data_IF_060469781036
#
_entry.id   IF_060469781036
#
_cell.length_a   1.000
_cell.length_b   1.000
_cell.length_c   1.000
_cell.angle_alpha   90.00
_cell.angle_beta   90.00
_cell.angle_gamma   90.00
#
_symmetry.space_group_name_H-M   'P 1'
#
loop_
_entity.id
_entity.type
_entity.pdbx_description
1 polymer ?
#
# COMPACT_ATOMS: atom_id res chain seq x y z
N UNK A 1 24.29 10.24 14.84
CA UNK A 1 22.37 10.31 15.08
C UNK A 1 21.97 9.09 14.89
N UNK A 2 21.56 7.95 15.52
CA UNK A 2 21.40 6.63 15.13
C UNK A 2 19.45 7.70 14.18
N UNK A 3 19.31 6.78 12.98
CA UNK A 3 18.09 7.00 12.25
C UNK A 3 16.74 7.33 13.64
N UNK A 4 16.83 6.03 14.06
CA UNK A 4 15.57 6.02 15.05
C UNK A 4 15.53 6.82 15.92
N UNK A 5 16.55 7.79 16.05
CA UNK A 5 17.07 9.13 17.11
C UNK A 5 16.63 10.29 16.25
N UNK A 6 16.55 9.86 15.16
CA UNK A 6 16.15 11.35 14.48
C UNK A 6 14.72 11.45 14.40
N UNK A 7 14.04 10.27 13.70
CA UNK A 7 12.82 9.81 13.96
C UNK A 7 12.30 10.23 15.25
N UNK A 8 12.69 10.12 16.36
CA UNK A 8 11.94 10.22 17.67
C UNK A 8 11.97 12.03 17.66
N UNK A 9 13.12 12.55 17.57
CA UNK A 9 13.24 13.90 17.42
C UNK A 9 12.24 14.48 16.63
N UNK A 10 12.21 14.04 15.46
CA UNK A 10 10.92 14.54 14.71
C UNK A 10 9.48 14.39 15.29
N UNK A 11 9.15 13.22 15.37
CA UNK A 11 8.20 13.29 16.26
C UNK A 11 7.38 13.78 17.34
N UNK A 12 8.79 14.08 18.62
CA UNK A 12 8.56 15.25 19.73
C UNK A 12 8.22 16.31 19.48
N UNK A 13 8.91 16.73 18.41
CA UNK A 13 8.64 18.31 17.85
C UNK A 13 7.29 18.28 17.29
N UNK A 14 6.59 17.07 16.85
CA UNK A 14 5.17 17.15 16.34
C UNK A 14 4.37 16.47 17.18
N UNK A 15 4.52 16.73 18.35
CA UNK A 15 3.69 15.66 19.16
C UNK A 15 2.06 16.03 18.97
N UNK A 16 1.57 17.55 19.06
CA UNK A 16 0.49 17.99 18.89
C UNK A 16 -0.19 17.77 17.92
N UNK A 17 0.52 17.33 16.91
CA UNK A 17 -0.05 17.05 15.53
C UNK A 17 0.22 15.99 14.77
N UNK A 18 0.28 14.69 15.91
CA UNK A 18 0.69 13.69 15.20
C UNK A 18 -0.07 12.98 14.52
N UNK A 19 -1.54 13.26 14.32
CA UNK A 19 -2.78 12.81 13.72
C UNK A 19 -2.14 13.44 12.23
N UNK A 20 -1.66 14.26 11.92
CA UNK A 20 -1.08 14.88 10.71
C UNK A 20 -0.38 13.75 10.27
N UNK A 21 0.70 13.80 11.31
CA UNK A 21 1.82 12.88 10.64
C UNK A 21 1.50 11.37 10.70
N UNK A 22 0.38 10.96 11.15
CA UNK A 22 -0.11 9.63 10.76
C UNK A 22 -0.58 9.60 9.15
N UNK A 23 -1.32 11.00 8.71
CA UNK A 23 -1.98 10.75 7.45
C UNK A 23 -0.61 11.20 6.70
N UNK A 24 0.46 11.90 6.93
CA UNK A 24 1.55 12.14 5.68
C UNK A 24 2.34 10.62 6.19
N UNK A 25 2.32 9.90 6.87
CA UNK A 25 3.06 8.40 6.79
C UNK A 25 2.08 7.58 5.95
N UNK A 26 0.98 7.29 6.44
CA UNK A 26 -0.19 6.60 5.63
C UNK A 26 -0.20 6.87 4.22
N UNK A 27 -0.12 8.11 3.81
CA UNK A 27 -0.08 8.77 2.44
C UNK A 27 1.65 8.44 1.86
N UNK A 28 2.05 8.02 2.05
CA UNK A 28 3.29 7.79 1.29
C UNK A 28 4.31 6.80 1.19
N UNK A 29 3.31 5.48 2.36
CA UNK A 29 3.07 4.18 2.18
C UNK A 29 3.00 3.55 0.61
N UNK A 30 3.68 2.32 0.44
CA UNK A 30 3.15 1.72 -0.72
C UNK A 30 1.85 1.27 -0.32
N UNK A 31 1.02 0.80 -1.91
CA UNK A 31 -0.40 0.21 -1.69
C UNK A 31 0.06 -1.49 -1.11
N UNK A 32 1.46 -1.97 -1.93
CA UNK A 32 1.37 -3.00 -1.52
C UNK A 32 1.38 -3.84 0.40
N UNK A 33 1.80 -2.57 0.76
CA UNK A 33 1.76 -2.99 2.56
C UNK A 33 -0.09 -3.66 2.42
N UNK A 34 -0.64 -2.40 2.18
CA UNK A 34 -2.09 -3.28 2.31
C UNK A 34 -2.68 -4.21 1.56
N UNK A 35 -2.16 -4.91 0.45
CA UNK A 35 -2.37 -6.19 0.18
C UNK A 35 -2.21 -7.28 0.67
N UNK A 36 -1.62 -7.84 1.94
CA UNK A 36 -1.92 -8.92 2.26
C UNK A 36 -2.77 -9.12 3.43
N UNK A 37 -3.29 -10.09 3.86
CA UNK A 37 -3.41 -11.57 3.20
C UNK A 37 -4.20 -11.42 2.29
N UNK A 38 -5.23 -10.12 2.21
CA UNK A 38 -6.79 -10.33 1.18
C UNK A 38 -5.81 -10.71 -0.96
N UNK A 39 -5.09 -10.05 -0.38
CA UNK A 39 -4.31 -10.62 -2.19
C UNK A 39 -4.24 -12.51 -2.40
N UNK A 40 -4.07 -13.09 -1.23
CA UNK A 40 -4.21 -14.69 -1.64
C UNK A 40 -5.61 -14.93 -1.38
N UNK A 41 -7.14 -14.44 -1.15
CA UNK A 41 -8.67 -14.33 -0.93
C UNK A 41 -8.82 -15.15 -2.57
N UNK A 42 -9.99 -15.97 -2.59
CA UNK A 42 -10.58 -16.52 -3.71
C UNK A 42 -10.20 -15.24 -4.98
N UNK A 43 -11.23 -14.50 -4.56
CA UNK A 43 -11.22 -13.17 -5.86
C UNK A 43 -10.24 -12.95 -6.43
N UNK A 44 -9.20 -12.72 -5.73
CA UNK A 44 -8.01 -11.82 -6.37
C UNK A 44 -6.91 -12.95 -6.58
N UNK A 45 -7.23 -14.17 -6.25
CA UNK A 45 -6.17 -15.49 -6.59
C UNK A 45 -6.69 -15.54 -8.12
N UNK A 46 -8.21 -15.76 -7.80
CA UNK A 46 -8.81 -16.24 -9.15
C UNK A 46 -8.35 -15.30 -10.61
N UNK A 47 -8.37 -13.96 -10.54
CA UNK A 47 -8.61 -12.92 -11.49
C UNK A 47 -6.78 -13.20 -11.59
N UNK A 48 -5.71 -13.81 -10.85
CA UNK A 48 -4.18 -13.57 -11.13
C UNK A 48 -4.30 -14.96 -12.16
N UNK A 49 -5.13 -15.81 -11.81
CA UNK A 49 -4.78 -17.51 -12.37
C UNK A 49 -5.20 -16.97 -13.75
N UNK A 50 -6.30 -16.67 -14.10
CA UNK A 50 -6.79 -16.01 -15.36
C UNK A 50 -6.33 -15.23 -16.11
N UNK A 51 -5.27 -14.32 -15.39
CA UNK A 51 -4.31 -13.59 -16.07
C UNK A 51 -2.78 -14.22 -16.54
N UNK A 52 -2.63 -15.33 -15.58
CA UNK A 52 -1.62 -15.84 -15.74
C UNK A 52 -2.09 -17.26 -17.29
N UNK A 53 -3.25 -17.86 -17.11
CA UNK A 53 -3.96 -18.57 -18.26
C UNK A 53 -3.53 -17.78 -19.67
N UNK A 54 -4.02 -16.16 -19.51
CA UNK A 54 -4.14 -15.42 -20.88
C UNK A 54 -3.00 -15.09 -21.17
N UNK A 55 -1.95 -14.99 -20.47
CA UNK A 55 -0.27 -14.59 -20.58
C UNK A 55 0.30 -15.78 -21.34
N UNK A 56 0.04 -17.25 -20.86
CA UNK A 56 0.42 -18.39 -21.67
C UNK A 56 -0.51 -18.61 -23.02
N UNK A 57 -1.26 -18.03 -23.39
CA UNK A 57 -2.34 -18.45 -24.33
C UNK A 57 -1.61 -17.15 -25.31
N UNK A 58 -1.18 -16.28 -25.41
CA UNK A 58 -0.90 -14.67 -25.62
C UNK A 58 0.61 -15.33 -26.10
N UNK A 59 1.82 -16.06 -25.22
CA UNK A 59 2.94 -16.19 -25.50
C UNK A 59 3.01 -17.73 -26.51
N UNK A 60 1.92 -18.41 -27.03
CA UNK A 60 1.76 -19.37 -27.76
C UNK A 60 1.81 -19.63 -29.09
N UNK A 61 2.36 -19.99 -29.82
CA UNK A 61 2.30 -19.30 -31.57
C UNK A 61 1.04 -19.63 -32.39
N UNK A 62 0.29 -20.48 -31.89
CA UNK A 62 -1.18 -20.33 -32.50
C UNK A 62 -2.29 -19.43 -32.59
N UNK A 63 -1.56 -19.08 -31.26
CA UNK A 63 -2.63 -17.30 -30.61
C UNK A 63 -1.68 -16.30 -31.00
N UNK A 64 -1.07 -16.22 -31.08
CA UNK A 64 -0.04 -14.88 -31.52
C UNK A 64 -0.49 -14.01 -32.02
N UNK A 65 -0.58 -12.86 -31.74
CA UNK A 65 -1.15 -11.49 -32.63
C UNK A 65 -2.75 -11.17 -32.37
N UNK A 66 -3.64 -12.57 -31.40
CA UNK A 66 -4.88 -12.84 -31.29
C UNK A 66 -5.24 -11.25 -30.20
N UNK A 67 -5.69 -10.64 -31.20
CA UNK A 67 -6.36 -9.43 -30.19
C UNK A 67 -7.34 -8.97 -29.59
N UNK A 68 -8.42 -10.40 -29.24
CA UNK A 68 -9.06 -10.55 -28.61
C UNK A 68 -8.48 -11.10 -26.92
N UNK A 69 -7.45 -12.11 -27.45
CA UNK A 69 -6.45 -12.20 -25.87
C UNK A 69 -6.27 -10.87 -25.34
N UNK A 70 -5.32 -10.32 -26.28
CA UNK A 70 -4.86 -8.61 -25.73
C UNK A 70 -5.90 -8.11 -25.31
N UNK A 71 -7.24 -8.24 -25.63
CA UNK A 71 -8.00 -7.24 -25.37
C UNK A 71 -8.57 -7.85 -23.87
N UNK A 72 -8.86 -8.95 -23.93
CA UNK A 72 -9.06 -9.84 -22.57
C UNK A 72 -8.12 -9.64 -21.25
N UNK A 73 -6.73 -10.00 -21.57
CA UNK A 73 -6.19 -9.68 -20.95
C UNK A 73 -5.75 -8.18 -20.17
N UNK A 74 -6.03 -7.32 -21.14
CA UNK A 74 -5.62 -5.71 -20.65
C UNK A 74 -7.02 -5.67 -19.78
N UNK A 75 -8.19 -5.94 -19.94
CA UNK A 75 -9.20 -5.89 -19.54
C UNK A 75 -9.45 -6.71 -18.02
N UNK A 76 -8.74 -7.53 -18.06
CA UNK A 76 -8.83 -8.16 -16.66
C UNK A 76 -7.62 -7.47 -16.03
N UNK A 77 -6.75 -7.02 -16.01
CA UNK A 77 -5.89 -6.36 -15.78
C UNK A 77 -5.71 -5.38 -14.65
N UNK A 78 -6.89 -4.73 -15.43
CA UNK A 78 -7.46 -2.93 -15.21
C UNK A 78 -8.36 -3.36 -14.22
N UNK A 79 -9.11 -5.06 -14.27
CA UNK A 79 -9.54 -5.15 -13.36
C UNK A 79 -9.17 -5.18 -11.64
N UNK A 80 -8.09 -6.29 -12.07
CA UNK A 80 -7.01 -6.89 -10.75
C UNK A 80 -6.68 -5.30 -10.13
N UNK A 81 -5.90 -4.33 -10.71
CA UNK A 81 -5.15 -3.34 -10.48
C UNK A 81 -6.13 -2.30 -10.04
N UNK A 82 -7.48 -2.40 -10.12
CA UNK A 82 -8.39 -1.55 -9.58
C UNK A 82 -8.88 -2.08 -8.30
N UNK A 83 -9.35 -3.71 -8.07
CA UNK A 83 -9.84 -4.12 -6.92
C UNK A 83 -8.24 -4.51 -6.13
N UNK A 84 -7.21 -4.01 -6.34
CA UNK A 84 -6.14 -3.95 -5.35
C UNK A 84 -5.96 -2.76 -4.75
N UNK A 85 -6.58 -1.48 -5.32
CA UNK A 85 -5.96 0.17 -5.58
C UNK A 85 -7.61 0.16 -4.41
N UNK A 86 -8.98 -0.32 -4.39
CA UNK A 86 -9.98 -0.11 -3.76
C UNK A 86 -9.59 -0.82 -2.67
N UNK A 87 -8.67 -2.08 -2.40
CA UNK A 87 -8.15 -3.11 -0.96
C UNK A 87 -7.42 -1.76 -0.14
N UNK A 88 -6.56 -1.75 -0.93
CA UNK A 88 -5.54 -0.21 -0.47
C UNK A 88 -5.82 1.09 0.61
N UNK A 89 -6.86 1.45 -0.41
CA UNK A 89 -7.53 2.59 0.38
C UNK A 89 -8.17 2.15 1.62
N UNK A 90 -8.84 0.62 1.22
CA UNK A 90 -9.92 0.53 2.54
C UNK A 90 -9.25 0.51 3.38
N UNK A 91 -8.48 -0.33 3.40
CA UNK A 91 -7.01 -0.92 4.33
C UNK A 91 -6.34 0.37 5.18
N UNK A 92 -5.99 1.80 4.51
CA UNK A 92 -5.35 2.66 4.26
C UNK A 92 -6.26 3.21 5.45
N UNK A 93 -7.54 3.14 5.43
CA UNK A 93 -8.68 4.07 6.08
C UNK A 93 -8.85 3.23 7.36
N UNK A 94 -8.94 2.12 7.44
CA UNK A 94 -9.07 1.41 8.36
C UNK A 94 -8.26 1.48 9.40
N UNK A 95 -6.35 1.56 8.83
CA UNK A 95 -5.42 1.17 9.72
C UNK A 95 -5.49 3.26 10.04
N UNK A 96 -5.61 4.24 9.33
CA UNK A 96 -5.57 5.64 10.01
C UNK A 96 -6.61 5.62 11.37
N UNK A 97 -7.98 4.87 11.15
CA UNK A 97 -9.25 5.07 11.84
C UNK A 97 -8.39 4.42 13.11
N UNK A 98 -7.56 3.54 13.30
CA UNK A 98 -7.26 2.35 14.26
C UNK A 98 -6.52 3.44 14.75
N UNK A 99 -5.31 3.87 14.30
CA UNK A 99 -4.23 4.28 15.02
C UNK A 99 -4.67 5.93 15.78
N UNK A 100 -5.67 6.84 14.58
CA UNK A 100 -6.31 8.10 15.57
C UNK A 100 -7.15 7.37 17.25
N UNK A 101 -7.33 6.49 17.34
CA UNK A 101 -7.93 6.14 18.94
C UNK A 101 -6.88 5.55 19.58
N UNK A 102 -6.03 5.70 19.59
CA UNK A 102 -4.48 5.04 20.76
C UNK A 102 -4.34 5.88 20.95
N UNK A 103 -3.44 5.94 22.02
CA UNK A 103 -2.46 6.70 22.57
C UNK A 103 -1.74 7.28 22.09
N UNK A 104 -0.93 8.03 22.61
CA UNK A 104 0.33 9.19 21.84
C UNK A 104 1.32 8.46 21.67
N UNK A 105 1.79 7.67 22.54
CA UNK A 105 2.75 6.63 22.77
C UNK A 105 3.07 5.34 21.91
N UNK A 106 1.52 4.89 21.52
CA UNK A 106 1.48 3.80 20.38
C UNK A 106 1.09 4.43 19.12
N UNK A 107 1.12 5.54 19.05
CA UNK A 107 0.87 6.50 17.77
C UNK A 107 2.80 6.23 17.40
N UNK A 108 3.13 6.77 18.30
CA UNK A 108 4.84 7.32 18.26
C UNK A 108 5.39 5.73 17.79
N UNK A 109 4.80 4.85 18.65
CA UNK A 109 6.03 3.89 18.19
C UNK A 109 5.45 3.22 16.95
N UNK A 110 4.17 3.03 16.80
CA UNK A 110 4.07 2.55 15.27
C UNK A 110 4.49 3.56 14.04
N UNK A 111 4.64 4.77 14.70
CA UNK A 111 5.24 5.84 13.27
C UNK A 111 6.54 5.67 13.19
N UNK A 112 7.82 5.29 14.55
CA UNK A 112 8.85 4.91 14.39
C UNK A 112 9.12 3.50 13.16
N UNK A 113 8.51 2.64 13.68
CA UNK A 113 8.34 1.33 13.25
C UNK A 113 7.92 1.57 11.11
N UNK A 114 7.58 2.32 11.00
CA UNK A 114 6.56 2.59 9.42
C UNK A 114 7.23 3.85 8.92
N UNK A 115 7.89 4.66 9.79
CA UNK A 115 8.90 5.51 9.51
C UNK A 115 10.31 5.11 8.87
N UNK A 116 10.99 4.39 9.66
CA UNK A 116 11.72 3.24 9.30
C UNK A 116 12.30 2.62 8.60
N UNK A 117 10.52 1.45 7.99
CA UNK A 117 10.60 0.53 7.55
C UNK A 117 10.81 0.97 6.06
N UNK A 118 10.12 2.15 5.89
CA UNK A 118 9.84 2.84 4.59
C UNK A 118 10.50 3.80 4.36
N UNK A 119 11.68 4.24 5.02
CA UNK A 119 12.18 5.00 5.02
C UNK A 119 12.01 6.53 4.73
N UNK A 120 11.07 6.60 5.60
CA UNK A 120 9.97 8.19 4.88
C UNK A 120 10.83 9.62 5.72
N UNK A 121 11.09 9.45 6.39
CA UNK A 121 11.72 10.59 6.93
C UNK A 121 12.11 11.77 6.51
N UNK A 122 12.91 11.79 5.50
CA UNK A 122 13.78 12.50 4.46
C UNK A 122 12.42 13.50 3.87
N UNK A 123 10.96 12.80 3.59
CA UNK A 123 9.90 13.28 2.94
C UNK A 123 8.98 13.95 3.80
N UNK A 124 8.67 13.21 4.99
CA UNK A 124 7.65 13.56 5.99
C UNK A 124 7.61 15.53 6.15
N UNK A 125 6.83 16.43 5.96
CA UNK A 125 6.91 17.71 6.44
C UNK A 125 7.25 17.80 7.92
N UNK A 126 7.11 19.15 8.10
CA UNK A 126 7.03 19.43 9.43
C UNK A 126 6.02 20.14 9.37
N UNK A 127 5.32 20.25 10.39
CA UNK A 127 4.08 21.12 10.32
C UNK A 127 4.05 22.03 11.87
N UNK A 128 3.74 23.47 11.10
CA UNK A 128 4.46 24.76 11.95
C UNK A 128 2.98 25.17 12.57
#
# INVERSE_FOLDING_TARGET
MNTIQLIEEYLVKQIDKLDFVIDDVLFLMPDSYFYPPEIHQEELSAIRDQLNTLIRKKNFPAYRHDRNIDYQYNKLLKKYEASLSALAVKKRDQLREELLVETDEMKCACMISLIKEYNLLGRLRAYE
#
